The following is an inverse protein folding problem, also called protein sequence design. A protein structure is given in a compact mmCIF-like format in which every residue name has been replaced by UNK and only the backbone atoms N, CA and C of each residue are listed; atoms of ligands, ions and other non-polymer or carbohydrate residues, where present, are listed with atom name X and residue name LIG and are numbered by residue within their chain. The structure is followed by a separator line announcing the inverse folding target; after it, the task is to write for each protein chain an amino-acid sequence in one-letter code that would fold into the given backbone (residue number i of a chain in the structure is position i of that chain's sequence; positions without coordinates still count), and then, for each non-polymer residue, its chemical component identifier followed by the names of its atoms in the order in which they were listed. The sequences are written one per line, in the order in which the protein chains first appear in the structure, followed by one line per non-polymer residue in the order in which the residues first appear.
data_IF_601422564280
#
_entry.id   IF_601422564280
#
_cell.length_a   1.000
_cell.length_b   1.000
_cell.length_c   1.000
_cell.angle_alpha   90.00
_cell.angle_beta   90.00
_cell.angle_gamma   90.00
#
_symmetry.space_group_name_H-M   'P 1'
#
loop_
_entity.id
_entity.type
_entity.pdbx_description
1 polymer ?
#
# COMPACT_ATOMS: atom_id res chain seq x y z
N UNK A 1 -20.76 -12.80 -28.46
CA UNK A 1 -20.65 -13.22 -27.10
C UNK A 1 -21.20 -12.20 -26.09
N UNK A 2 -21.93 -13.46 -25.66
CA UNK A 2 -22.85 -12.74 -24.23
C UNK A 2 -22.54 -13.26 -22.85
N UNK A 3 -21.79 -12.24 -22.22
CA UNK A 3 -21.26 -12.47 -20.88
C UNK A 3 -21.80 -12.78 -19.75
N UNK A 4 -22.52 -12.93 -18.48
CA UNK A 4 -23.41 -13.31 -17.97
C UNK A 4 -23.03 -13.37 -16.77
N UNK A 5 -23.18 -12.58 -15.45
CA UNK A 5 -22.42 -12.99 -14.00
C UNK A 5 -23.56 -12.88 -13.56
N UNK A 6 -23.93 -14.17 -12.48
CA UNK A 6 -24.84 -14.89 -11.87
C UNK A 6 -24.82 -14.76 -10.68
N UNK A 7 -25.39 -14.14 -9.88
CA UNK A 7 -25.04 -14.04 -7.96
C UNK A 7 -26.04 -14.73 -7.42
N UNK A 8 -25.90 -15.69 -6.56
CA UNK A 8 -26.34 -16.85 -5.60
C UNK A 8 -26.16 -16.54 -4.41
N UNK A 9 -27.32 -15.58 -3.67
CA UNK A 9 -27.26 -15.21 -1.98
C UNK A 9 -28.31 -15.97 -1.25
N UNK A 10 -29.07 -17.25 -2.06
CA UNK A 10 -30.18 -17.74 -1.42
C UNK A 10 -30.00 -18.85 -0.02
N UNK A 11 -28.87 -18.89 0.61
CA UNK A 11 -28.08 -19.39 1.41
C UNK A 11 -27.11 -18.28 2.08
N UNK A 12 -27.34 -18.26 3.63
CA UNK A 12 -27.41 -17.12 4.40
C UNK A 12 -25.52 -17.57 4.33
N UNK A 13 -24.97 -18.70 4.64
CA UNK A 13 -23.81 -19.22 5.09
C UNK A 13 -22.91 -19.07 3.75
N UNK A 14 -23.35 -18.65 2.05
CA UNK A 14 -22.18 -18.65 1.04
C UNK A 14 -23.05 -17.58 0.44
N UNK A 15 -21.92 -16.99 -0.15
CA UNK A 15 -22.33 -16.44 -1.41
C UNK A 15 -21.59 -16.70 -3.05
N UNK A 16 -22.61 -16.73 -3.95
CA UNK A 16 -21.62 -18.11 -5.04
C UNK A 16 -21.86 -16.98 -6.38
N UNK A 17 -20.83 -17.00 -7.23
CA UNK A 17 -20.73 -15.77 -8.25
C UNK A 17 -20.40 -16.58 -9.20
N UNK A 18 -21.17 -16.64 -10.26
CA UNK A 18 -20.57 -17.66 -11.71
C UNK A 18 -20.35 -16.69 -12.86
N UNK A 19 -19.17 -16.63 -13.53
CA UNK A 19 -19.08 -15.84 -14.56
C UNK A 19 -19.59 -16.97 -16.04
N UNK A 20 -20.60 -16.54 -16.88
CA UNK A 20 -20.48 -17.34 -17.67
C UNK A 20 -20.73 -16.64 -19.04
N UNK A 21 -20.20 -17.66 -19.92
CA UNK A 21 -19.39 -17.05 -21.36
C UNK A 21 -20.22 -17.79 -22.84
N UNK A 22 -21.28 -17.38 -23.12
CA UNK A 22 -22.16 -18.16 -24.21
C UNK A 22 -23.23 -19.55 -23.17
N UNK A 23 -23.72 -19.31 -22.05
CA UNK A 23 -23.98 -20.31 -21.38
C UNK A 23 -22.80 -21.71 -20.69
N UNK A 24 -21.49 -21.26 -21.05
CA UNK A 24 -20.19 -22.13 -20.49
C UNK A 24 -19.80 -21.31 -19.33
N UNK A 25 -19.68 -22.03 -18.25
CA UNK A 25 -19.14 -21.39 -16.91
C UNK A 25 -17.50 -21.09 -16.95
N UNK A 26 -17.60 -19.99 -16.62
CA UNK A 26 -15.90 -19.62 -17.04
C UNK A 26 -14.84 -19.63 -15.88
N UNK A 27 -15.52 -18.73 -14.58
CA UNK A 27 -15.06 -18.28 -13.28
C UNK A 27 -16.49 -18.51 -12.56
N UNK A 28 -16.18 -19.49 -11.13
CA UNK A 28 -17.08 -19.65 -9.85
C UNK A 28 -16.18 -19.31 -8.50
N UNK A 29 -16.86 -18.54 -8.45
CA UNK A 29 -16.60 -17.69 -6.99
C UNK A 29 -17.18 -18.19 -5.60
N UNK A 30 -16.91 -17.99 -4.67
CA UNK A 30 -17.82 -18.58 -3.51
C UNK A 30 -17.12 -18.08 -2.18
N UNK A 31 -17.75 -17.40 -1.56
CA UNK A 31 -17.38 -17.06 0.15
C UNK A 31 -18.42 -17.33 1.15
N UNK A 32 -17.73 -17.48 1.99
CA UNK A 32 -18.22 -18.30 3.39
C UNK A 32 -19.16 -16.97 4.31
N UNK A 33 -19.64 -16.99 4.75
CA UNK A 33 -20.28 -15.72 6.17
C UNK A 33 -19.39 -15.41 6.69
N UNK A 34 -18.45 -16.53 7.26
CA UNK A 34 -17.97 -16.64 9.01
C UNK A 34 -16.51 -16.10 8.94
N UNK A 35 -16.10 -15.47 7.77
CA UNK A 35 -14.07 -14.92 8.10
C UNK A 35 -14.39 -13.26 7.64
N UNK A 36 -14.50 -12.94 9.24
CA UNK A 36 -14.14 -11.21 8.85
C UNK A 36 -13.15 -11.05 8.23
N UNK A 37 -12.39 -10.97 7.45
CA UNK A 37 -11.12 -10.51 7.51
C UNK A 37 -11.62 -8.75 7.12
N UNK A 38 -10.46 -8.22 7.39
CA UNK A 38 -10.77 -6.87 7.86
C UNK A 38 -9.00 -6.48 7.12
N UNK A 39 -8.45 -6.88 6.34
CA UNK A 39 -7.07 -6.52 5.83
C UNK A 39 -7.40 -6.43 4.21
N UNK A 40 -6.95 -5.36 3.97
CA UNK A 40 -7.58 -4.63 2.71
C UNK A 40 -8.65 -3.81 3.01
N UNK A 41 -9.10 -3.51 3.76
CA UNK A 41 -10.50 -2.23 4.09
C UNK A 41 -9.37 -1.00 4.38
N UNK A 42 -10.81 -0.09 4.01
CA UNK A 42 -9.96 1.52 3.89
C UNK A 42 -11.05 1.57 5.12
N UNK A 43 -10.93 2.67 6.50
CA UNK A 43 -11.61 2.97 7.01
C UNK A 43 -11.20 4.59 7.27
N UNK A 44 -11.83 5.26 7.59
CA UNK A 44 -12.18 7.00 8.30
C UNK A 44 -12.12 6.47 9.62
N UNK A 45 -10.43 6.67 10.36
CA UNK A 45 -10.49 6.56 11.44
C UNK A 45 -10.22 8.03 12.37
N UNK A 46 -10.09 7.30 13.78
CA UNK A 46 -10.57 8.52 14.86
C UNK A 46 -8.83 8.55 15.60
N UNK A 47 -7.77 9.39 15.31
CA UNK A 47 -6.73 9.20 16.44
C UNK A 47 -7.15 9.24 18.38
N UNK A 48 -6.89 8.03 18.91
CA UNK A 48 -7.23 8.20 20.51
C UNK A 48 -6.00 8.28 21.17
N UNK A 49 -5.03 7.87 21.03
CA UNK A 49 -3.77 8.07 21.88
C UNK A 49 -2.48 7.73 21.16
N UNK A 50 -1.52 8.56 21.24
CA UNK A 50 -0.01 9.19 20.48
C UNK A 50 0.84 8.51 21.69
N UNK A 51 2.13 7.88 20.96
CA UNK A 51 2.81 7.21 21.89
C UNK A 51 4.29 7.74 21.37
N UNK A 52 4.82 8.60 21.91
CA UNK A 52 6.28 9.39 21.04
C UNK A 52 7.58 8.47 21.73
N UNK A 53 7.37 7.53 22.61
CA UNK A 53 8.13 6.99 22.57
C UNK A 53 8.50 5.31 21.65
N UNK A 54 7.39 4.75 20.86
CA UNK A 54 7.31 3.97 19.82
C UNK A 54 7.04 4.86 18.23
N UNK A 55 7.04 6.01 18.55
CA UNK A 55 6.42 6.98 17.27
C UNK A 55 5.37 6.41 16.62
N UNK A 56 4.28 6.10 16.98
CA UNK A 56 2.89 5.80 16.65
C UNK A 56 1.91 6.22 16.97
N UNK A 57 0.57 6.39 16.74
CA UNK A 57 -0.86 6.44 17.04
C UNK A 57 -1.60 5.18 17.10
N UNK A 58 -2.51 5.67 17.54
CA UNK A 58 -4.21 4.80 17.77
C UNK A 58 -4.48 5.22 17.77
N UNK A 59 -5.39 3.82 17.00
CA UNK A 59 -6.76 4.90 15.60
C UNK A 59 -7.72 4.13 15.89
N UNK A 60 -9.04 4.72 16.47
CA UNK A 60 -9.88 3.79 16.37
C UNK A 60 -11.18 3.96 15.01
N UNK A 61 -11.49 2.64 14.45
CA UNK A 61 -11.58 3.37 13.03
C UNK A 61 -12.65 2.13 13.15
N UNK A 62 -13.69 1.94 14.03
CA UNK A 62 -14.61 1.42 14.25
C UNK A 62 -15.07 -0.33 13.99
N UNK A 63 -13.50 -0.64 14.22
CA UNK A 63 -13.94 -2.36 14.18
C UNK A 63 -12.88 -3.01 15.24
N UNK A 64 -13.74 -3.55 16.19
CA UNK A 64 -12.75 -4.23 17.37
C UNK A 64 -11.83 -3.65 17.79
N UNK A 65 -10.71 -3.62 17.93
CA UNK A 65 -10.08 -3.25 18.83
C UNK A 65 -8.79 -2.12 18.06
N UNK A 66 -8.49 -1.15 18.68
CA UNK A 66 -7.85 0.31 18.12
C UNK A 66 -6.23 -0.17 17.64
N UNK A 67 -5.88 0.50 15.88
CA UNK A 67 -5.37 0.12 15.20
C UNK A 67 -4.20 0.80 15.48
N UNK A 68 -2.97 0.01 14.86
CA UNK A 68 -1.47 0.70 15.46
C UNK A 68 -1.10 1.85 14.41
N UNK A 69 -1.02 2.56 14.02
CA UNK A 69 -0.49 3.24 12.73
C UNK A 69 1.00 4.07 13.81
N UNK A 70 2.45 3.31 12.69
CA UNK A 70 3.59 3.79 13.00
C UNK A 70 4.07 5.29 12.08
N UNK A 71 4.91 5.62 12.40
CA UNK A 71 5.10 6.82 11.79
C UNK A 71 5.77 6.32 10.16
N UNK A 72 6.25 5.55 10.25
CA UNK A 72 6.98 4.78 8.80
C UNK A 72 5.22 4.67 7.67
N UNK A 73 4.49 4.53 8.27
CA UNK A 73 3.15 4.51 7.75
C UNK A 73 2.54 5.63 7.42
N UNK A 74 2.75 6.75 7.95
CA UNK A 74 2.38 7.81 7.57
C UNK A 74 2.63 8.85 6.44
N UNK A 75 1.88 8.83 5.83
CA UNK A 75 2.16 9.78 4.63
C UNK A 75 2.30 11.40 4.43
N UNK A 76 3.36 11.75 3.99
CA UNK A 76 3.72 13.34 3.99
C UNK A 76 2.75 14.37 3.85
N UNK A 77 1.36 13.91 3.32
CA UNK A 77 0.38 14.70 3.24
C UNK A 77 -0.32 15.10 5.03
N UNK A 78 0.38 14.31 5.71
CA UNK A 78 -0.56 14.73 6.83
C UNK A 78 0.51 15.13 8.04
N UNK A 79 1.85 15.92 7.08
CA UNK A 79 2.90 16.35 8.00
C UNK A 79 2.56 17.93 7.77
N UNK A 80 1.14 18.20 6.74
CA UNK A 80 1.37 19.72 6.95
C UNK A 80 0.73 20.30 8.13
N UNK A 81 0.11 19.51 8.83
CA UNK A 81 -0.64 20.20 10.43
C UNK A 81 0.98 20.24 11.22
N UNK A 82 2.29 19.55 10.76
CA UNK A 82 3.33 20.02 11.71
C UNK A 82 3.94 21.33 11.20
N UNK A 83 3.66 21.54 10.27
CA UNK A 83 4.01 23.00 9.56
C UNK A 83 5.04 22.85 8.13
N UNK A 84 5.26 21.25 7.94
CA UNK A 84 5.82 20.95 6.70
C UNK A 84 4.90 20.53 5.56
N UNK A 85 5.96 21.43 4.35
CA UNK A 85 5.27 20.90 3.03
C UNK A 85 5.33 19.65 2.36
N UNK A 86 4.42 19.11 2.22
CA UNK A 86 4.30 17.40 1.90
C UNK A 86 4.91 17.33 0.36
N UNK A 87 4.99 18.21 -0.15
CA UNK A 87 5.99 18.13 -2.17
C UNK A 87 7.44 17.77 -1.54
N UNK A 88 7.75 19.18 -0.76
CA UNK A 88 9.38 19.15 -0.47
C UNK A 88 9.70 17.76 0.39
N UNK A 89 9.30 17.59 1.54
CA UNK A 89 9.45 16.26 1.42
C UNK A 89 8.67 14.81 1.05
N UNK A 90 8.05 14.79 -0.16
CA UNK A 90 7.83 13.92 -1.14
C UNK A 90 9.39 14.03 -1.77
N UNK A 91 9.77 14.50 -2.55
CA UNK A 91 11.04 15.38 -3.35
C UNK A 91 12.51 14.45 -2.40
N UNK A 92 12.30 15.16 -1.05
CA UNK A 92 13.45 14.63 -0.24
C UNK A 92 12.76 12.55 -0.02
N UNK A 93 12.20 12.28 -0.14
CA UNK A 93 11.56 11.11 0.34
C UNK A 93 12.12 9.99 -1.21
N UNK A 94 11.59 10.66 -1.91
CA UNK A 94 11.98 10.22 -3.82
C UNK A 94 13.41 10.38 -4.06
N UNK A 95 13.84 11.18 -3.56
CA UNK A 95 15.92 11.42 -3.73
C UNK A 95 16.04 12.36 -4.94
N UNK A 96 14.89 13.38 -5.13
CA UNK A 96 14.63 13.99 -6.01
C UNK A 96 15.44 15.65 -4.89
N UNK A 97 16.47 15.31 -4.89
CA UNK A 97 16.84 17.22 -4.09
C UNK A 97 17.66 17.54 -5.53
N UNK A 98 17.48 18.89 -5.78
CA UNK A 98 17.46 20.06 -6.28
C UNK A 98 18.86 20.28 -6.49
N UNK A 99 19.63 19.97 -7.30
CA UNK A 99 21.12 20.21 -7.08
C UNK A 99 22.18 18.84 -6.71
N UNK A 100 21.69 17.48 -6.32
CA UNK A 100 22.58 16.74 -5.74
C UNK A 100 21.83 15.50 -7.63
N UNK A 101 22.99 15.03 -7.90
CA UNK A 101 22.99 13.88 -8.80
C UNK A 101 23.11 12.99 -7.98
N UNK A 102 21.71 12.47 -7.81
CA UNK A 102 22.04 10.78 -6.77
C UNK A 102 22.26 9.81 -8.21
N UNK A 103 23.56 9.46 -8.53
CA UNK A 103 23.59 8.37 -9.69
C UNK A 103 22.39 7.65 -9.05
N UNK A 104 21.58 7.45 -10.47
CA UNK A 104 20.63 5.57 -10.40
C UNK A 104 21.72 4.87 -10.68
N UNK A 105 22.41 3.96 -9.86
CA UNK A 105 22.89 2.69 -9.48
C UNK A 105 22.38 1.53 -10.08
N UNK A 106 22.31 1.27 -11.82
CA UNK A 106 22.14 0.19 -11.74
C UNK A 106 22.51 -1.37 -10.60
N UNK A 107 21.12 -1.69 -10.43
CA UNK A 107 21.76 -2.50 -9.35
C UNK A 107 22.68 -3.89 -10.15
N UNK A 108 23.66 -3.55 -10.77
CA UNK A 108 24.37 -5.10 -11.14
C UNK A 108 25.25 -5.87 -10.88
N UNK A 109 24.14 -7.09 -9.78
CA UNK A 109 25.23 -7.75 -8.97
C UNK A 109 26.06 -9.07 -9.86
N UNK A 110 26.60 -8.54 -10.48
CA UNK A 110 27.52 -9.96 -10.76
C UNK A 110 28.72 -9.58 -10.32
N UNK A 111 28.66 -10.74 -9.20
CA UNK A 111 29.44 -11.89 -8.75
C UNK A 111 29.00 -12.32 -7.35
N UNK A 112 29.37 -13.99 -6.98
CA UNK A 112 30.59 -14.87 -6.18
C UNK A 112 29.93 -15.00 -5.04
N UNK A 113 30.18 -16.44 -4.53
CA UNK A 113 29.65 -16.76 -2.92
C UNK A 113 30.70 -16.42 -2.07
N UNK A 114 30.75 -15.59 -1.16
CA UNK A 114 31.20 -15.29 -0.36
C UNK A 114 29.99 -14.60 1.28
N UNK A 115 29.45 -15.59 1.90
CA UNK A 115 28.85 -14.85 2.89
C UNK A 115 30.01 -14.64 4.17
N UNK A 116 29.50 -13.15 4.88
CA UNK A 116 29.55 -13.06 6.20
C UNK A 116 28.91 -11.55 6.45
N UNK A 117 27.97 -12.02 7.47
CA UNK A 117 27.01 -10.83 7.82
C UNK A 117 26.74 -9.83 7.13
N UNK A 118 25.34 -9.45 6.73
CA UNK A 118 24.60 -8.25 6.10
C UNK A 118 25.03 -7.33 7.06
N UNK A 119 25.39 -6.18 7.21
CA UNK A 119 25.55 -5.31 7.70
C UNK A 119 24.33 -4.36 7.30
N UNK A 120 22.90 -4.04 7.04
CA UNK A 120 21.99 -3.18 6.94
C UNK A 120 23.35 -2.03 6.27
N UNK A 121 23.60 -1.26 5.48
CA UNK A 121 24.46 -0.28 5.03
C UNK A 121 22.98 0.48 4.49
N UNK A 122 22.53 1.41 5.52
CA UNK A 122 22.58 2.54 5.99
C UNK A 122 22.25 3.58 5.27
N UNK A 123 21.36 4.88 6.10
CA UNK A 123 21.47 5.93 5.32
C UNK A 123 20.67 6.43 4.20
N UNK A 124 19.31 6.52 4.77
CA UNK A 124 18.70 7.59 4.14
C UNK A 124 18.13 8.23 5.76
N UNK A 125 18.04 9.35 6.18
CA UNK A 125 17.23 9.63 7.50
C UNK A 125 15.99 10.36 6.42
N UNK A 126 14.57 9.57 6.85
CA UNK A 126 13.35 9.83 5.82
C UNK A 126 13.23 11.05 6.86
N UNK A 127 13.21 12.24 6.67
CA UNK A 127 12.86 13.33 7.45
C UNK A 127 11.55 13.27 7.83
N UNK A 128 11.08 12.35 8.87
CA UNK A 128 9.81 12.12 9.80
C UNK A 128 9.50 13.29 10.40
N UNK A 129 8.61 13.65 11.13
CA UNK A 129 8.50 14.67 12.05
C UNK A 129 7.96 13.39 13.35
N UNK A 130 8.12 13.71 14.36
CA UNK A 130 7.50 13.18 15.13
C UNK A 130 6.04 13.17 15.17
N UNK A 131 5.76 12.08 15.84
CA UNK A 131 4.24 11.60 15.69
C UNK A 131 3.46 12.50 16.26
N UNK A 132 4.01 13.04 17.23
CA UNK A 132 3.07 14.14 18.40
C UNK A 132 2.80 15.46 17.38
N UNK A 133 3.60 16.13 16.59
CA UNK A 133 3.43 16.94 15.73
C UNK A 133 2.41 16.85 14.52
N UNK A 134 2.49 15.94 13.96
CA UNK A 134 2.14 15.56 13.28
C UNK A 134 0.12 15.23 13.09
N UNK A 135 0.03 14.70 14.49
CA UNK A 135 -1.55 14.15 14.60
C UNK A 135 -1.79 14.78 16.05
N UNK A 136 -3.07 14.96 16.52
CA UNK A 136 -3.45 15.06 17.84
C UNK A 136 -5.02 14.34 18.26
N UNK A 137 -4.91 13.61 19.11
CA UNK A 137 -6.08 13.17 19.79
C UNK A 137 -7.46 13.80 19.20
N UNK A 138 -8.25 12.80 18.57
CA UNK A 138 -9.61 13.29 17.95
C UNK A 138 -9.01 13.83 16.54
N UNK A 139 -8.09 13.69 15.99
CA UNK A 139 -8.11 14.24 14.49
C UNK A 139 -8.20 12.69 13.93
N UNK A 140 -8.88 12.69 12.74
CA UNK A 140 -9.32 11.79 11.54
C UNK A 140 -8.47 11.51 10.36
N UNK A 141 -8.21 10.33 10.28
CA UNK A 141 -7.22 9.78 9.54
C UNK A 141 -7.42 8.61 8.76
N UNK A 142 -7.55 8.84 7.12
CA UNK A 142 -7.81 7.65 6.40
C UNK A 142 -6.83 6.66 6.79
N UNK A 143 -7.32 5.27 6.77
CA UNK A 143 -6.02 4.24 7.09
C UNK A 143 -6.72 2.88 6.39
N UNK A 144 -5.85 2.06 5.56
CA UNK A 144 -5.88 0.82 5.34
C UNK A 144 -4.95 -0.22 6.31
N UNK A 145 -6.10 -1.18 6.62
CA UNK A 145 -5.44 -3.02 7.44
C UNK A 145 -4.56 -3.41 6.74
N UNK A 146 -3.05 -3.44 6.46
CA UNK A 146 -2.51 -3.98 6.07
C UNK A 146 -1.97 -5.44 6.91
N UNK A 147 -2.55 -5.49 8.08
CA UNK A 147 -2.02 -6.89 8.65
C UNK A 147 -2.97 -6.56 9.91
N UNK A 148 -3.69 -7.98 9.82
CA UNK A 148 -4.83 -8.30 11.10
C UNK A 148 -4.03 -8.46 12.17
N UNK A 149 -4.79 -8.30 13.94
CA UNK A 149 -4.67 -8.14 14.89
C UNK A 149 -4.22 -9.57 15.08
N UNK A 150 -3.50 -9.90 16.10
CA UNK A 150 -3.47 -11.58 17.24
C UNK A 150 -3.09 -11.49 18.14
N UNK A 151 -4.12 -11.82 18.72
CA UNK A 151 -4.55 -11.84 20.15
C UNK A 151 -5.20 -11.03 20.87
N UNK A 152 -4.18 -10.17 21.54
CA UNK A 152 -4.26 -8.78 22.19
C UNK A 152 -3.90 -7.77 21.32
N UNK A 153 -3.14 -8.19 20.40
CA UNK A 153 -2.44 -6.94 19.21
C UNK A 153 -3.92 -6.19 18.55
N UNK A 154 -4.05 -4.81 18.45
CA UNK A 154 -4.68 -4.65 17.55
C UNK A 154 -4.31 -4.52 15.70
N UNK A 155 -4.88 -4.49 14.97
CA UNK A 155 -4.43 -4.45 13.82
C UNK A 155 -3.48 -3.57 13.46
N UNK A 156 -2.48 -3.68 12.20
CA UNK A 156 -1.37 -2.79 11.95
C UNK A 156 -2.01 -1.65 10.99
N UNK A 157 -1.92 -0.42 10.70
CA UNK A 157 -2.25 -0.26 9.99
C UNK A 157 -1.08 0.70 8.87
N UNK A 158 -2.20 1.62 7.84
CA UNK A 158 -1.28 2.43 7.16
C UNK A 158 -2.02 3.40 6.62
N UNK A 159 -1.43 4.50 6.43
CA UNK A 159 -2.50 5.73 5.37
C UNK A 159 -1.75 5.66 3.86
N UNK A 160 -1.09 4.75 3.53
CA UNK A 160 -0.33 4.97 2.21
C UNK A 160 -1.74 3.13 1.50
N UNK A 161 -2.39 4.09 1.27
CA UNK A 161 -3.65 3.36 0.68
C UNK A 161 -3.15 2.85 -0.57
N UNK A 162 -3.56 1.50 -0.73
CA UNK A 162 -3.57 0.42 -1.96
C UNK A 162 -4.34 -0.24 -2.34
N UNK A 163 -4.88 -0.10 -3.89
CA UNK A 163 -6.28 -0.16 -4.52
C UNK A 163 -5.73 -1.69 -5.44
N UNK A 164 -5.53 -2.69 -4.84
CA UNK A 164 -5.33 -3.59 -6.03
C UNK A 164 -6.31 -4.19 -6.85
N UNK A 165 -6.05 -4.10 -8.71
CA UNK A 165 -7.17 -4.87 -9.56
C UNK A 165 -6.54 -5.95 -9.71
N UNK A 166 -6.57 -6.59 -11.07
CA UNK A 166 -6.44 -7.89 -11.80
C UNK A 166 -5.35 -7.73 -11.89
N UNK A 167 -4.67 -6.72 -12.90
CA UNK A 167 -3.22 -6.49 -13.67
C UNK A 167 -2.59 -5.31 -13.03
N UNK A 168 -3.17 -4.89 -12.06
CA UNK A 168 -1.98 -3.53 -11.65
C UNK A 168 -2.79 -3.30 -9.92
N UNK A 169 -2.11 -2.79 -9.41
CA UNK A 169 -2.28 -1.86 -7.98
C UNK A 169 -2.29 -0.53 -8.06
N UNK A 170 -2.95 0.24 -7.78
CA UNK A 170 -3.21 1.68 -7.97
C UNK A 170 -2.97 2.03 -6.28
N UNK A 171 -1.84 2.63 -6.81
CA UNK A 171 -0.97 3.38 -5.21
C UNK A 171 -0.97 4.83 -5.31
N UNK A 172 -2.17 5.67 -4.75
CA UNK A 172 -1.89 7.26 -4.81
C UNK A 172 -1.11 7.84 -4.74
N UNK A 173 0.07 8.07 -3.50
CA UNK A 173 1.02 8.60 -2.74
C UNK A 173 2.48 8.26 -3.86
N UNK A 174 2.10 6.97 -4.25
CA UNK A 174 3.79 6.66 -5.00
C UNK A 174 3.93 7.29 -6.29
N UNK A 175 3.15 8.51 -6.45
CA UNK A 175 3.96 8.91 -7.93
C UNK A 175 4.64 8.25 -8.75
N UNK A 176 4.92 7.16 -9.05
CA UNK A 176 5.76 6.60 -9.56
C UNK A 176 4.97 5.22 -10.32
N UNK A 177 5.58 4.51 -11.53
CA UNK A 177 5.00 3.36 -12.16
C UNK A 177 6.11 2.02 -11.63
N UNK A 178 5.64 0.94 -11.47
CA UNK A 178 6.60 0.29 -11.39
C UNK A 178 6.04 -1.35 -11.50
N UNK A 179 7.30 -2.54 -11.84
CA UNK A 179 6.56 -3.89 -12.01
C UNK A 179 6.79 -4.58 -10.85
N UNK A 180 5.86 -5.80 -10.68
CA UNK A 180 6.26 -6.74 -9.43
C UNK A 180 7.42 -7.48 -9.32
N UNK A 181 8.34 -7.30 -8.76
CA UNK A 181 9.67 -8.19 -8.08
C UNK A 181 9.61 -9.90 -8.69
N UNK A 182 8.19 -10.54 -8.93
CA UNK A 182 8.27 -11.77 -9.15
C UNK A 182 8.26 -11.75 -10.74
N UNK A 183 8.20 -10.99 -11.39
CA UNK A 183 8.68 -10.82 -12.98
C UNK A 183 9.99 -9.95 -13.10
N UNK A 184 10.54 -11.69 -13.59
CA UNK A 184 12.12 -11.61 -13.37
C UNK A 184 13.16 -11.29 -14.97
N UNK A 185 12.74 -11.37 -15.89
CA UNK A 185 12.74 -11.01 -17.46
C UNK A 185 12.63 -9.23 -17.47
N UNK A 186 14.04 -8.53 -17.21
CA UNK A 186 14.11 -7.17 -17.60
C UNK A 186 14.13 -7.11 -18.56
N UNK A 187 13.69 -7.18 -19.92
CA UNK A 187 13.29 -7.29 -21.00
C UNK A 187 11.22 -7.00 -21.17
N UNK A 188 11.19 -8.24 -20.41
CA UNK A 188 9.71 -8.32 -20.00
C UNK A 188 9.20 -7.29 -19.00
N UNK A 189 9.90 -6.43 -17.92
CA UNK A 189 9.45 -5.68 -17.18
C UNK A 189 9.92 -4.30 -18.07
N UNK A 190 10.24 -4.01 -18.57
CA UNK A 190 11.10 -2.59 -19.48
C UNK A 190 9.27 -2.62 -20.42
N UNK A 191 8.82 -3.87 -20.96
CA UNK A 191 7.94 -4.06 -22.00
C UNK A 191 6.77 -3.11 -21.58
N UNK A 192 6.73 -4.01 -19.78
CA UNK A 192 5.15 -3.80 -19.32
C UNK A 192 5.32 -2.53 -18.99
N UNK A 193 6.56 -1.75 -18.08
CA UNK A 193 6.63 -0.14 -17.89
C UNK A 193 6.23 0.74 -18.58
N UNK A 194 6.92 0.23 -20.29
CA UNK A 194 6.45 0.99 -21.04
C UNK A 194 4.70 0.85 -22.18
N UNK A 195 4.63 -0.08 -21.94
CA UNK A 195 2.84 -0.28 -22.15
C UNK A 195 2.05 0.20 -21.39
N UNK A 196 2.12 0.50 -19.87
CA UNK A 196 1.19 1.65 -18.87
C UNK A 196 1.75 2.84 -18.89
N UNK A 197 3.02 2.95 -19.62
CA UNK A 197 3.17 4.37 -19.66
C UNK A 197 2.24 4.69 -21.12
N UNK A 198 2.31 3.92 -21.91
CA UNK A 198 1.70 4.31 -22.87
C UNK A 198 -0.12 4.80 -22.78
N UNK A 199 -0.53 4.36 -21.76
CA UNK A 199 -1.85 4.12 -21.10
C UNK A 199 -1.82 5.98 -20.32
N UNK A 200 -0.86 6.30 -20.51
CA UNK A 200 -1.17 7.99 -20.11
C UNK A 200 -1.74 7.94 -18.85
N UNK A 201 -1.57 7.63 -17.61
CA UNK A 201 -1.37 7.55 -16.23
C UNK A 201 -2.06 8.43 -15.44
N UNK A 202 -3.00 8.92 -15.02
CA UNK A 202 -3.01 10.52 -14.24
C UNK A 202 -1.92 10.64 -13.69
N UNK A 203 -1.04 12.02 -13.48
CA UNK A 203 0.03 12.57 -13.12
C UNK A 203 -0.21 12.51 -11.37
N UNK A 204 1.16 12.29 -10.37
CA UNK A 204 0.95 12.00 -9.41
C UNK A 204 0.38 10.61 -8.53
N UNK A 205 -0.03 10.02 -9.45
CA UNK A 205 -0.54 8.43 -8.95
C UNK A 205 0.75 7.81 -9.33
N UNK A 206 0.64 6.27 -8.61
CA UNK A 206 1.32 5.25 -8.54
C UNK A 206 0.50 4.10 -8.76
N UNK A 207 1.08 3.37 -10.32
CA UNK A 207 1.26 2.19 -10.06
C UNK A 207 2.11 1.08 -10.25
N UNK A 208 1.65 -0.42 -9.86
CA UNK A 208 2.58 -1.25 -9.96
C UNK A 208 1.76 -2.75 -10.60
N UNK A 209 2.34 -3.03 -11.87
CA UNK A 209 2.08 -4.24 -12.72
C UNK A 209 2.16 -5.35 -12.15
N UNK A 210 1.05 -6.13 -11.93
CA UNK A 210 1.46 -7.65 -10.93
C UNK A 210 1.62 -8.78 -12.00
N UNK A 211 1.86 -9.88 -11.52
CA UNK A 211 1.73 -10.94 -11.95
C UNK A 211 0.30 -11.57 -12.38
#
# INVERSE_FOLDING_TARGET
MRKEMLVNVSQPEECRIAIMEDGVLEELYTERAHQNNFAGNIYKGKIVNLEPSIQAAFVDFGVGRNGFLHISDVEPQYFRQAGYDPQEIKEIMDGHVPGVDVDEGDDDESSGPSRPQRKRYSARPRFKPPIQEIFRRGDEVLVQVIKEGIGSKGPTLSTYISIPGRYLVLMPALGRVGVSRKIEDEKQRRALKQELLSLNPPKGLGFIVRT
#
